data_IF_448751497388
#
_entry.id   IF_448751497388
#
_cell.length_a   1.000
_cell.length_b   1.000
_cell.length_c   1.000
_cell.angle_alpha   90.00
_cell.angle_beta   90.00
_cell.angle_gamma   90.00
#
_symmetry.space_group_name_H-M   'P 1'
#
loop_
_entity.id
_entity.type
_entity.pdbx_description
1 polymer ?
#
# COMPACT_ATOMS: atom_id res chain seq x y z
N UNK A 1 -14.14 17.70 3.96
CA UNK A 1 -14.02 16.99 2.78
C UNK A 1 -13.87 15.15 2.94
N UNK A 2 -15.05 14.76 2.16
CA UNK A 2 -14.14 13.26 1.92
C UNK A 2 -13.46 13.08 0.97
N UNK A 3 -12.45 12.55 1.79
CA UNK A 3 -11.17 12.02 1.05
C UNK A 3 -11.58 10.79 0.18
N UNK A 4 -11.74 10.40 -0.93
CA UNK A 4 -11.98 9.24 -1.32
C UNK A 4 -10.18 8.06 -1.56
N UNK A 5 -10.58 7.18 -1.09
CA UNK A 5 -8.94 6.15 -1.02
C UNK A 5 -9.04 6.13 -2.64
N UNK A 6 -7.90 6.16 -2.74
CA UNK A 6 -7.31 6.31 -4.57
C UNK A 6 -7.04 4.92 -4.82
N UNK A 7 -5.59 4.16 -4.10
CA UNK A 7 -5.94 3.25 -4.39
C UNK A 7 -5.59 2.26 -3.02
N UNK A 8 -5.20 0.95 -3.04
CA UNK A 8 -4.54 0.04 -1.96
C UNK A 8 -3.49 -0.84 -2.07
N UNK A 9 -2.71 -0.84 -1.48
CA UNK A 9 -2.06 -2.35 -1.77
C UNK A 9 -2.03 -3.64 -0.90
N UNK A 10 -2.92 -4.54 -1.36
CA UNK A 10 -2.77 -5.83 -0.50
C UNK A 10 -1.51 -6.07 -0.17
N UNK A 11 -1.03 -6.73 1.13
CA UNK A 11 0.61 -7.11 1.35
C UNK A 11 0.43 -8.12 2.39
N UNK A 12 1.08 -9.12 1.71
CA UNK A 12 1.27 -10.80 2.55
C UNK A 12 2.79 -10.69 3.03
N UNK A 13 3.19 -11.04 3.51
CA UNK A 13 4.75 -11.40 4.75
C UNK A 13 4.93 -11.51 5.87
N UNK A 14 5.88 -11.79 6.65
CA UNK A 14 5.98 -11.89 7.41
C UNK A 14 5.89 -10.54 8.59
N UNK A 15 5.95 -9.71 7.63
CA UNK A 15 6.29 -8.11 8.75
C UNK A 15 5.22 -7.98 9.31
N UNK A 16 5.59 -7.15 10.19
CA UNK A 16 4.15 -6.57 11.33
C UNK A 16 4.28 -4.97 10.05
N UNK A 17 3.11 -4.24 10.78
CA UNK A 17 2.78 -3.21 10.56
C UNK A 17 4.31 -2.24 10.69
N UNK A 18 4.56 -2.08 11.74
CA UNK A 18 5.81 -1.22 11.88
C UNK A 18 6.59 -1.42 10.74
N UNK A 19 7.50 -2.90 10.39
CA UNK A 19 8.46 -3.20 10.09
C UNK A 19 7.81 -2.55 8.70
N UNK A 20 7.15 -3.25 7.68
CA UNK A 20 6.35 -2.72 6.97
C UNK A 20 6.28 -1.26 6.42
N UNK A 21 6.11 -0.07 7.65
CA UNK A 21 6.20 1.35 7.67
C UNK A 21 7.69 1.74 7.38
N UNK A 22 8.81 1.16 8.35
CA UNK A 22 10.39 1.32 8.00
C UNK A 22 10.28 0.96 6.68
N UNK A 23 10.29 -0.09 6.34
CA UNK A 23 10.73 -0.41 4.96
C UNK A 23 10.11 0.50 4.08
N UNK A 24 8.64 0.90 3.77
CA UNK A 24 8.55 2.24 2.81
C UNK A 24 9.37 3.23 2.75
N UNK A 25 9.58 3.71 4.23
CA UNK A 25 10.18 4.84 5.00
C UNK A 25 11.42 4.59 4.51
N UNK A 26 12.49 3.64 4.47
CA UNK A 26 13.83 3.71 4.19
C UNK A 26 13.69 3.60 2.74
N UNK A 27 12.81 3.17 1.72
CA UNK A 27 12.75 2.75 0.27
C UNK A 27 12.32 4.25 -0.18
N UNK A 28 11.55 4.91 0.27
CA UNK A 28 10.80 6.16 -0.38
C UNK A 28 11.15 7.30 0.98
N UNK A 29 12.30 8.31 1.00
CA UNK A 29 12.92 9.01 2.15
C UNK A 29 12.28 10.00 2.28
N UNK A 30 11.55 10.56 0.72
CA UNK A 30 10.13 11.46 0.90
C UNK A 30 9.13 11.25 2.09
N UNK A 31 8.90 10.07 2.00
CA UNK A 31 7.24 9.84 3.33
C UNK A 31 7.95 10.03 4.24
N UNK A 32 7.41 11.11 4.54
CA UNK A 32 7.31 12.09 6.41
C UNK A 32 5.89 11.52 7.09
N UNK A 33 6.14 11.66 8.80
CA UNK A 33 5.47 11.12 9.65
C UNK A 33 4.25 12.17 9.49
N UNK A 34 3.16 11.92 9.48
CA UNK A 34 1.61 12.82 9.42
C UNK A 34 1.01 12.81 10.76
N UNK A 35 0.07 11.49 11.09
CA UNK A 35 -0.32 11.31 12.34
C UNK A 35 0.43 10.14 12.87
N UNK A 36 0.13 9.41 14.09
CA UNK A 36 0.27 8.07 14.63
C UNK A 36 -0.07 7.14 13.33
N UNK A 37 0.95 6.25 13.54
CA UNK A 37 1.12 4.95 12.30
C UNK A 37 0.60 5.46 11.17
N UNK A 38 1.63 7.10 10.60
CA UNK A 38 0.45 7.09 9.09
C UNK A 38 2.13 8.12 8.84
N UNK A 39 1.68 8.27 7.72
CA UNK A 39 2.89 9.21 6.59
C UNK A 39 2.54 9.69 5.14
N UNK A 40 2.90 10.71 5.39
CA UNK A 40 2.27 11.94 3.76
C UNK A 40 3.67 11.10 3.30
N UNK A 41 3.13 10.76 2.10
CA UNK A 41 3.98 10.51 0.53
C UNK A 41 3.58 11.05 -0.41
N UNK A 42 4.25 12.59 -0.98
CA UNK A 42 3.90 12.90 -1.90
C UNK A 42 2.29 13.59 -1.50
N UNK A 43 1.79 13.97 -0.71
CA UNK A 43 0.71 14.54 -0.59
C UNK A 43 -0.40 13.66 -0.71
N UNK A 44 0.39 12.51 -0.42
CA UNK A 44 -1.28 11.14 -0.15
C UNK A 44 -0.78 11.12 1.51
N UNK A 45 -1.73 10.36 2.21
CA UNK A 45 -2.20 9.51 2.99
C UNK A 45 -1.90 8.47 3.27
N UNK A 46 -0.82 7.75 3.37
CA UNK A 46 -0.56 6.73 3.58
C UNK A 46 -0.87 5.67 4.98
N UNK A 47 -1.25 4.89 5.03
CA UNK A 47 -1.84 4.17 6.34
C UNK A 47 -1.61 2.80 6.02
N UNK A 48 -1.06 1.59 6.96
CA UNK A 48 -1.55 0.23 7.14
C UNK A 48 -2.56 0.36 8.03
N UNK A 49 -3.02 -1.06 7.34
CA UNK A 49 -4.24 -1.30 8.22
C UNK A 49 -4.11 -3.12 8.27
N UNK A 50 -4.22 -4.02 9.32
CA UNK A 50 -5.00 -5.10 9.21
C UNK A 50 -5.93 -5.27 8.08
N UNK A 51 -5.94 -6.73 7.44
CA UNK A 51 -6.65 -7.07 6.19
C UNK A 51 -7.92 -7.83 7.08
N UNK A 52 -8.88 -7.45 7.37
CA UNK A 52 -10.12 -8.52 8.30
C UNK A 52 -10.17 -10.32 7.98
N UNK A 53 -9.98 -9.76 6.32
CA UNK A 53 -10.33 -11.12 5.72
C UNK A 53 -9.35 -11.98 5.48
N UNK A 54 -7.92 -11.37 6.08
CA UNK A 54 -6.39 -12.11 6.32
C UNK A 54 -6.52 -13.98 6.17
N UNK A 55 -6.22 -14.55 5.71
CA UNK A 55 -6.24 -16.15 6.05
C UNK A 55 -4.91 -16.16 5.01
N UNK A 56 -3.96 -16.97 5.95
CA UNK A 56 -2.57 -17.78 5.35
C UNK A 56 -2.86 -18.91 4.43
N UNK A 57 -4.16 -19.24 4.71
CA UNK A 57 -4.21 -21.08 3.75
C UNK A 57 -4.91 -20.48 2.81
N UNK A 58 -5.69 -19.51 2.45
CA UNK A 58 -6.05 -18.60 1.34
C UNK A 58 -5.27 -18.05 0.57
N UNK A 59 -4.65 -17.12 0.79
CA UNK A 59 -3.44 -16.59 0.47
C UNK A 59 -2.52 -17.30 -0.28
N UNK A 60 -2.08 -18.51 0.24
CA UNK A 60 -1.20 -19.56 -0.38
C UNK A 60 -2.15 -19.70 -1.85
N UNK A 61 -3.35 -19.91 -2.36
CA UNK A 61 -3.48 -20.40 -3.79
C UNK A 61 -3.04 -19.17 -4.38
N UNK A 62 -3.07 -19.75 -5.58
CA UNK A 62 -2.67 -19.28 -7.47
C UNK A 62 -4.15 -17.84 -7.53
N UNK A 63 -5.31 -18.11 -7.56
CA UNK A 63 -6.22 -17.48 -7.70
C UNK A 63 -7.29 -16.64 -6.46
N UNK A 64 -6.85 -14.90 -6.88
CA UNK A 64 -7.23 -13.96 -6.26
C UNK A 64 -6.90 -14.30 -4.54
N UNK A 65 -5.64 -14.72 -4.09
CA UNK A 65 -4.92 -14.78 -3.05
C UNK A 65 -4.87 -13.67 -2.56
N UNK A 66 -4.37 -12.88 -2.90
CA UNK A 66 -4.40 -11.24 -2.68
C UNK A 66 -5.56 -10.63 -1.46
N UNK A 67 -6.94 -10.92 -1.69
CA UNK A 67 -7.77 -10.30 -0.83
C UNK A 67 -7.86 -11.31 0.43
N UNK A 68 -6.77 -12.23 0.33
CA UNK A 68 -6.34 -13.04 1.88
C UNK A 68 -5.28 -12.40 2.70
N UNK A 69 -4.59 -11.23 1.80
CA UNK A 69 -3.13 -11.01 2.61
C UNK A 69 -3.63 -10.67 3.59
N UNK A 70 -2.49 -10.09 4.08
CA UNK A 70 -2.48 -10.28 5.33
C UNK A 70 -2.86 -8.32 6.18
N UNK A 71 -2.28 -7.82 4.97
CA UNK A 71 -2.02 -5.68 5.36
C UNK A 71 -2.58 -5.13 4.14
N UNK A 72 -3.26 -4.18 4.28
CA UNK A 72 -3.69 -3.09 3.95
C UNK A 72 -3.20 -1.70 3.52
N UNK A 73 -2.44 -1.93 2.42
CA UNK A 73 -1.63 -0.34 2.88
C UNK A 73 -2.23 0.82 1.47
N UNK A 74 -3.31 1.79 1.74
CA UNK A 74 -4.06 2.47 1.52
C UNK A 74 -3.33 3.80 1.47
N UNK A 75 -4.18 4.53 0.53
CA UNK A 75 -3.22 5.57 0.10
C UNK A 75 -4.54 6.45 -0.48
N UNK A 76 -4.46 7.53 0.26
CA UNK A 76 -5.79 8.86 0.18
C UNK A 76 -5.15 10.08 -0.31
N UNK A 77 -5.28 10.59 -1.21
CA UNK A 77 -4.86 12.23 -1.63
C UNK A 77 -5.24 13.09 -0.65
N UNK A 78 -4.59 14.22 -0.25
CA UNK A 78 -4.63 15.43 0.50
C UNK A 78 -5.39 16.24 0.26
N UNK A 79 -5.17 16.63 -1.01
CA UNK A 79 -5.59 17.46 -2.26
C UNK A 79 -5.05 17.03 -3.40
N UNK A 80 -6.16 17.98 -3.95
CA UNK A 80 -6.74 18.15 -5.41
C UNK A 80 -5.47 17.97 -6.92
N UNK A 81 -4.51 18.45 -6.36
CA UNK A 81 -3.21 18.74 -7.42
C UNK A 81 -2.57 16.99 -7.36
N UNK A 82 -3.03 16.08 -6.44
CA UNK A 82 -2.46 14.78 -7.13
C UNK A 82 -3.90 13.99 -7.61
N UNK A 83 -3.12 13.86 -9.18
CA UNK A 83 -3.77 13.12 -10.28
C UNK A 83 -3.58 11.87 -10.27
N UNK A 84 -4.31 11.20 -11.34
CA UNK A 84 -3.94 9.26 -11.12
C UNK A 84 -2.44 9.29 -12.32
N UNK A 85 -2.07 10.13 -12.64
CA UNK A 85 -0.37 9.96 -13.18
C UNK A 85 0.35 9.81 -11.66
N UNK A 86 0.41 11.03 -11.24
CA UNK A 86 0.89 10.66 -9.67
C UNK A 86 0.78 9.34 -8.73
N UNK A 87 -0.77 9.06 -9.18
CA UNK A 87 -0.99 7.75 -8.67
C UNK A 87 -0.55 6.50 -8.91
N UNK A 88 -0.52 6.80 -9.90
CA UNK A 88 0.19 5.45 -11.06
C UNK A 88 1.89 5.44 -10.63
N UNK A 89 2.06 6.37 -10.82
CA UNK A 89 4.22 6.51 -10.47
C UNK A 89 4.09 6.34 -8.81
N UNK A 90 3.18 6.66 -8.03
CA UNK A 90 3.61 6.27 -6.56
C UNK A 90 3.26 4.59 -6.48
N UNK A 91 2.25 4.27 -7.26
CA UNK A 91 1.72 2.95 -7.01
C UNK A 91 3.30 2.03 -7.10
N UNK A 92 3.14 2.20 -8.33
CA UNK A 92 4.69 1.30 -9.25
C UNK A 92 5.54 1.97 -8.20
N UNK A 93 6.00 2.95 -7.63
CA UNK A 93 7.38 3.21 -6.65
C UNK A 93 7.28 1.91 -4.95
N UNK A 94 5.96 2.39 -4.75
CA UNK A 94 5.63 1.60 -3.40
C UNK A 94 5.95 0.03 -3.68
N UNK A 95 5.34 -0.71 -5.12
CA UNK A 95 5.20 -1.95 -5.46
C UNK A 95 6.83 -2.52 -5.35
N UNK A 96 7.38 -1.32 -5.63
CA UNK A 96 9.01 -1.78 -6.30
C UNK A 96 9.46 -1.69 -4.47
N UNK A 97 9.14 -1.25 -3.55
CA UNK A 97 9.51 -0.78 -2.39
C UNK A 97 9.45 -1.74 -1.51
N UNK A 98 8.42 -2.36 -0.99
CA UNK A 98 7.86 -3.40 -0.90
C UNK A 98 8.00 -4.70 -1.15
N UNK A 99 7.61 -5.35 -2.31
CA UNK A 99 7.38 -6.66 -2.92
C UNK A 99 9.53 -6.93 -2.56
N UNK A 100 9.64 -7.98 -2.40
CA UNK A 100 10.93 -8.96 -2.00
C UNK A 100 11.03 -10.21 -2.05
N UNK A 101 12.02 -10.99 -1.38
CA UNK A 101 11.91 -12.50 -1.52
C UNK A 101 11.41 -13.36 -0.83
N UNK A 102 10.13 -12.71 0.86
CA UNK A 102 9.20 -13.40 1.10
C UNK A 102 7.99 -12.46 1.30
N UNK A 103 8.05 -10.95 0.42
CA UNK A 103 6.73 -10.32 0.70
C UNK A 103 6.17 -10.01 -0.88
N UNK A 104 4.94 -10.60 -0.68
CA UNK A 104 4.02 -10.21 -1.64
C UNK A 104 3.12 -8.96 -1.66
N UNK A 105 2.84 -8.13 -2.54
CA UNK A 105 2.05 -7.20 -3.29
C UNK A 105 1.34 -6.81 -4.21
N UNK A 106 0.19 -6.68 -3.97
CA UNK A 106 -0.53 -6.54 -5.53
C UNK A 106 -1.65 -5.41 -5.44
N UNK A 107 -1.44 -3.91 -6.13
CA UNK A 107 -2.13 -3.19 -6.24
C UNK A 107 -3.99 -3.34 -6.75
N UNK A 108 -4.85 -2.71 -5.75
CA UNK A 108 -6.17 -2.91 -6.19
C UNK A 108 -6.51 -1.03 -6.65
N UNK A 109 -7.33 -1.07 -7.46
CA UNK A 109 -7.36 0.31 -7.88
C UNK A 109 -7.85 0.16 -9.54
N UNK A 110 -8.58 1.41 -9.74
CA UNK A 110 -9.24 1.59 -11.07
C UNK A 110 -8.07 1.09 -12.28
N UNK A 111 -6.93 1.86 -11.85
CA UNK A 111 -5.62 1.82 -12.43
C UNK A 111 -4.71 1.02 -12.75
N UNK A 112 -5.23 -0.53 -11.68
CA UNK A 112 -4.30 -1.52 -11.60
C UNK A 112 -3.62 -2.16 -13.25
N UNK A 113 -4.15 -2.09 -13.76
CA UNK A 113 -3.84 -2.64 -15.46
C UNK A 113 -2.39 -1.92 -15.82
N UNK A 114 -2.07 -0.68 -15.48
CA UNK A 114 -1.54 0.40 -15.65
C UNK A 114 -0.63 0.61 -15.06
N UNK A 115 -0.29 -0.59 -13.48
CA UNK A 115 0.99 -0.69 -12.23
C UNK A 115 2.32 -1.45 -12.79
#
# INVERSE_FOLDING_TARGET
MQTTLQFLIMVDGPLTAAELLDLIRTRLPDAVPYRRDSVDVRGNLLEINPNEDANPQLAATDEDDYLYFRWRVELTPMDRTVDEAHQIALARELLRAIEGPQVRATVCAAFEDRV
#
